data_IF_226544270983
#
_entry.id   IF_226544270983
#
_cell.length_a   1.000
_cell.length_b   1.000
_cell.length_c   1.000
_cell.angle_alpha   90.00
_cell.angle_beta   90.00
_cell.angle_gamma   90.00
#
_symmetry.space_group_name_H-M   'P 1'
#
loop_
_entity.id
_entity.type
_entity.pdbx_description
1 polymer ?
#
# COMPACT_ATOMS: atom_id res chain seq x y z
N UNK A 1 9.09 -16.41 21.59
CA UNK A 1 9.22 -17.45 21.22
C UNK A 1 8.15 -18.90 21.57
N UNK A 2 6.60 -17.89 22.35
CA UNK A 2 5.84 -18.43 23.42
C UNK A 2 4.35 -18.33 22.01
N UNK A 3 4.62 -17.03 21.04
CA UNK A 3 3.95 -16.55 20.16
C UNK A 3 2.78 -18.23 19.69
N UNK A 4 4.25 -18.66 18.54
CA UNK A 4 3.54 -19.77 17.82
C UNK A 4 2.63 -20.95 18.42
N UNK A 5 3.04 -21.05 19.49
CA UNK A 5 1.90 -22.54 20.62
C UNK A 5 0.74 -21.71 20.81
N UNK A 6 0.25 -20.50 20.94
CA UNK A 6 -0.52 -19.55 20.97
C UNK A 6 -1.77 -19.86 19.75
N UNK A 7 -1.27 -19.62 18.88
CA UNK A 7 -1.76 -20.03 17.40
C UNK A 7 -1.73 -21.32 16.68
N UNK A 8 -3.26 -21.62 17.13
CA UNK A 8 -3.71 -23.41 16.19
C UNK A 8 -2.74 -23.44 14.94
N UNK A 9 -3.09 -22.49 13.70
CA UNK A 9 -2.25 -23.08 12.91
C UNK A 9 -0.62 -23.39 13.29
N UNK A 10 -0.34 -22.28 13.41
CA UNK A 10 1.12 -22.57 13.47
C UNK A 10 1.94 -23.82 14.40
N UNK A 11 0.95 -23.80 15.75
CA UNK A 11 0.89 -24.91 16.79
C UNK A 11 0.99 -26.80 15.62
N UNK A 12 -0.26 -26.80 14.74
CA UNK A 12 -0.18 -27.76 13.71
C UNK A 12 0.62 -27.66 12.85
N UNK A 13 1.26 -26.70 12.20
CA UNK A 13 2.51 -26.47 11.41
C UNK A 13 3.96 -27.01 12.11
N UNK A 14 4.20 -26.54 12.85
CA UNK A 14 5.12 -26.82 14.05
C UNK A 14 5.32 -28.26 14.06
N UNK A 15 4.05 -29.31 14.00
CA UNK A 15 4.31 -30.57 14.46
C UNK A 15 4.52 -31.55 13.52
N UNK A 16 4.46 -30.69 12.66
CA UNK A 16 4.90 -31.69 10.92
C UNK A 16 6.13 -31.90 10.47
N UNK A 17 7.34 -31.21 10.85
CA UNK A 17 8.46 -31.62 10.63
C UNK A 17 9.18 -32.86 11.25
N UNK A 18 8.18 -32.90 12.56
CA UNK A 18 8.42 -34.58 13.00
C UNK A 18 7.81 -35.96 12.61
N UNK A 19 6.44 -35.73 11.93
CA UNK A 19 5.97 -36.54 10.96
C UNK A 19 6.10 -37.02 9.33
N UNK A 20 6.78 -37.73 8.74
CA UNK A 20 6.79 -38.45 7.40
C UNK A 20 5.65 -38.05 6.92
N UNK A 21 4.24 -38.26 7.07
CA UNK A 21 3.13 -37.78 6.68
C UNK A 21 2.25 -36.74 7.38
N UNK A 22 1.04 -36.01 6.96
CA UNK A 22 0.61 -35.16 7.84
C UNK A 22 -0.58 -35.91 8.04
N UNK A 23 -0.92 -35.69 8.93
CA UNK A 23 -2.74 -37.28 9.60
C UNK A 23 -3.72 -36.31 8.70
N UNK A 24 -4.51 -36.84 8.32
CA UNK A 24 -6.01 -36.46 7.83
C UNK A 24 -6.74 -35.83 8.46
N UNK A 25 -6.40 -35.94 10.03
CA UNK A 25 -7.15 -35.25 11.13
C UNK A 25 -6.77 -33.75 11.19
N UNK A 26 -5.57 -33.87 11.13
CA UNK A 26 -4.73 -32.14 11.66
C UNK A 26 -4.85 -31.47 9.88
N UNK A 27 -4.60 -31.86 8.73
CA UNK A 27 -5.70 -30.98 7.89
C UNK A 27 -6.40 -30.77 7.79
N UNK A 28 -7.57 -31.15 8.32
CA UNK A 28 -8.81 -30.90 8.12
C UNK A 28 -9.10 -29.37 9.63
N UNK A 29 -8.31 -29.52 10.11
CA UNK A 29 -7.81 -28.40 11.22
C UNK A 29 -7.24 -27.08 10.76
N UNK A 30 -6.75 -27.26 9.49
CA UNK A 30 -6.22 -26.29 8.47
C UNK A 30 -7.18 -25.22 8.24
N UNK A 31 -6.98 -23.96 8.22
CA UNK A 31 -7.65 -23.40 7.25
C UNK A 31 -7.65 -23.72 5.57
N UNK A 32 -8.35 -23.00 4.71
CA UNK A 32 -7.68 -23.10 3.23
C UNK A 32 -6.61 -23.08 2.87
N UNK A 33 -6.37 -21.22 3.35
CA UNK A 33 -5.41 -20.71 3.11
C UNK A 33 -3.62 -21.36 2.95
N UNK A 34 -3.68 -21.73 3.91
CA UNK A 34 -2.94 -22.37 4.91
C UNK A 34 -2.14 -23.97 4.66
N UNK A 35 -3.68 -24.34 4.43
CA UNK A 35 -3.87 -26.21 4.22
C UNK A 35 -2.97 -26.17 2.15
N UNK A 36 -3.52 -24.99 1.63
CA UNK A 36 -3.35 -24.98 -0.08
C UNK A 36 -1.41 -24.61 0.46
N UNK A 37 -0.92 -23.69 0.81
CA UNK A 37 0.32 -23.11 0.88
C UNK A 37 1.23 -24.73 1.32
N UNK A 38 0.89 -25.11 2.57
CA UNK A 38 1.33 -27.07 2.90
C UNK A 38 1.44 -27.69 1.62
N UNK A 39 0.78 -27.97 1.23
CA UNK A 39 0.00 -29.26 0.05
C UNK A 39 1.66 -28.80 -1.23
N UNK A 40 1.42 -26.95 -1.20
CA UNK A 40 2.93 -26.78 -2.43
C UNK A 40 4.01 -26.79 -1.78
N UNK A 41 4.20 -27.46 -0.48
CA UNK A 41 5.62 -27.72 0.18
C UNK A 41 6.14 -26.24 0.59
N UNK A 42 5.09 -25.14 0.88
CA UNK A 42 6.22 -23.82 1.05
C UNK A 42 5.80 -23.69 2.59
N UNK A 43 6.19 -24.44 3.23
CA UNK A 43 6.55 -24.27 4.54
C UNK A 43 7.19 -24.62 5.06
N UNK A 44 8.68 -24.00 5.94
CA UNK A 44 9.88 -24.79 6.49
C UNK A 44 10.06 -24.03 7.77
N UNK A 45 10.64 -25.15 8.80
CA UNK A 45 11.25 -25.02 9.75
C UNK A 45 12.49 -24.92 10.42
N UNK A 46 12.88 -23.83 10.70
CA UNK A 46 14.63 -23.75 10.83
C UNK A 46 14.42 -23.19 12.21
N UNK A 47 15.00 -23.82 13.26
CA UNK A 47 15.50 -23.15 14.79
C UNK A 47 14.16 -23.06 15.44
N UNK A 48 12.82 -23.76 15.21
CA UNK A 48 11.84 -23.14 15.55
C UNK A 48 10.86 -22.07 15.51
N UNK A 49 11.25 -21.85 14.25
CA UNK A 49 10.89 -20.90 13.23
C UNK A 49 10.32 -21.20 12.05
N UNK A 50 9.15 -20.86 12.10
CA UNK A 50 8.35 -21.34 10.97
C UNK A 50 8.71 -19.87 9.55
N UNK A 51 8.82 -20.82 8.49
CA UNK A 51 9.77 -19.82 7.15
C UNK A 51 8.20 -20.52 6.10
N UNK A 52 7.70 -19.29 5.49
CA UNK A 52 6.83 -19.59 4.39
C UNK A 52 8.17 -19.08 2.79
N UNK A 53 7.95 -20.31 2.09
CA UNK A 53 8.66 -20.20 1.14
C UNK A 53 7.96 -19.65 -0.61
N UNK A 54 8.59 -18.88 -0.89
CA UNK A 54 7.94 -17.53 -2.25
C UNK A 54 9.20 -18.35 -3.19
N UNK A 55 9.11 -18.42 -4.69
CA UNK A 55 9.69 -18.45 -6.21
C UNK A 55 10.94 -18.34 -5.48
N UNK A 56 11.91 -17.23 -4.93
CA UNK A 56 13.19 -17.10 -5.03
C UNK A 56 13.19 -17.04 -3.72
N UNK A 57 12.28 -16.62 -2.79
CA UNK A 57 12.77 -15.76 -1.18
C UNK A 57 11.93 -17.00 -0.28
N UNK A 58 12.24 -16.71 1.16
CA UNK A 58 11.72 -17.23 2.13
C UNK A 58 11.59 -16.39 3.42
N UNK A 59 10.53 -15.92 3.97
CA UNK A 59 10.47 -14.95 4.91
C UNK A 59 9.55 -15.96 6.07
N UNK A 60 10.11 -14.80 7.32
CA UNK A 60 9.68 -15.31 8.69
C UNK A 60 7.82 -15.30 8.42
N UNK A 61 7.34 -16.41 9.13
CA UNK A 61 5.84 -16.44 9.58
C UNK A 61 5.62 -15.26 11.31
N UNK A 62 4.93 -14.49 10.19
CA UNK A 62 4.25 -13.47 11.60
C UNK A 62 2.88 -14.28 12.19
N UNK A 63 2.33 -13.58 13.10
CA UNK A 63 1.40 -14.32 13.59
C UNK A 63 0.86 -13.76 14.87
N UNK A 64 1.63 -12.82 15.13
CA UNK A 64 1.13 -12.08 16.50
C UNK A 64 0.80 -10.74 16.01
N UNK A 65 -0.23 -10.54 16.27
CA UNK A 65 -1.01 -9.07 15.73
C UNK A 65 -0.42 -8.22 16.11
N UNK A 66 0.20 -7.68 17.42
CA UNK A 66 0.85 -6.60 17.71
C UNK A 66 2.51 -6.58 17.39
N UNK A 67 3.00 -7.53 16.16
CA UNK A 67 3.67 -7.59 15.32
C UNK A 67 3.54 -7.43 14.22
N UNK A 68 2.34 -8.00 13.80
CA UNK A 68 1.77 -7.04 12.41
C UNK A 68 1.62 -5.52 12.30
N UNK A 69 0.77 -5.20 13.49
CA UNK A 69 0.49 -3.99 13.51
C UNK A 69 2.05 -2.93 13.86
N UNK A 70 2.89 -3.39 14.26
CA UNK A 70 4.32 -2.52 14.47
C UNK A 70 4.91 -2.71 12.84
N UNK A 71 4.57 -4.48 12.35
CA UNK A 71 5.11 -4.11 10.66
C UNK A 71 5.02 -3.32 9.97
N UNK A 72 3.79 -3.74 9.97
CA UNK A 72 3.08 -2.82 9.22
C UNK A 72 2.85 -0.66 9.28
N UNK A 73 3.27 -0.32 10.69
CA UNK A 73 3.74 0.90 11.38
C UNK A 73 4.80 1.04 10.60
N UNK A 74 6.15 0.01 10.77
CA UNK A 74 7.65 0.81 10.42
C UNK A 74 7.41 0.76 8.64
N UNK A 75 7.13 -0.20 8.56
CA UNK A 75 7.55 -0.31 6.68
C UNK A 75 6.91 1.03 6.11
N UNK A 76 5.33 1.84 6.80
CA UNK A 76 5.07 2.68 5.91
C UNK A 76 5.71 3.67 6.47
N UNK A 77 6.31 3.96 7.84
CA UNK A 77 6.51 5.38 8.19
C UNK A 77 8.03 6.31 7.99
N UNK A 78 8.35 5.30 6.80
CA UNK A 78 9.86 5.80 6.96
C UNK A 78 9.87 7.42 6.16
N UNK A 79 10.86 8.47 7.02
CA UNK A 79 10.34 9.72 6.77
C UNK A 79 11.69 10.08 6.02
N UNK A 80 12.78 9.41 5.17
CA UNK A 80 13.86 9.61 4.44
C UNK A 80 14.01 9.25 3.31
N UNK A 81 12.53 8.80 2.93
CA UNK A 81 12.85 8.36 1.66
C UNK A 81 11.55 9.00 0.75
N UNK A 82 11.81 10.08 0.05
CA UNK A 82 11.19 10.78 -0.94
C UNK A 82 10.32 10.15 -1.95
N UNK A 83 8.69 10.09 -1.84
CA UNK A 83 7.92 9.89 -2.85
C UNK A 83 7.53 8.41 -2.12
N UNK A 84 6.98 8.17 -1.45
CA UNK A 84 5.54 7.15 -0.68
C UNK A 84 5.05 6.33 -1.57
N UNK A 85 5.21 5.60 -2.42
CA UNK A 85 4.65 4.93 -3.54
C UNK A 85 4.37 3.45 -2.60
N UNK A 86 2.87 3.03 -2.97
CA UNK A 86 2.59 1.91 -2.61
C UNK A 86 3.29 0.55 -2.17
N UNK A 87 3.85 0.18 -3.99
CA UNK A 87 4.91 -0.96 -4.45
C UNK A 87 5.79 -0.71 -3.37
N UNK A 88 6.37 0.50 -3.08
CA UNK A 88 7.87 0.17 -1.84
C UNK A 88 7.47 -0.34 -0.81
N UNK A 89 6.04 0.07 -0.12
CA UNK A 89 5.41 -0.46 1.15
C UNK A 89 5.34 -1.71 1.08
N UNK A 90 4.88 -1.99 -0.04
CA UNK A 90 4.62 -3.85 -0.37
C UNK A 90 5.80 -4.01 -0.67
N UNK A 91 6.82 -3.90 -1.02
CA UNK A 91 8.37 -4.48 -1.48
C UNK A 91 8.60 -4.47 -0.03
N UNK A 92 8.41 -3.58 1.13
CA UNK A 92 9.19 -3.59 2.78
C UNK A 92 8.68 -4.80 3.74
N UNK A 93 7.20 -5.09 3.52
CA UNK A 93 6.30 -5.90 3.97
C UNK A 93 6.84 -7.40 3.35
N UNK A 94 6.74 -7.19 2.25
CA UNK A 94 7.24 -8.77 1.62
C UNK A 94 8.19 -9.16 2.24
N UNK A 95 9.28 -8.15 2.06
CA UNK A 95 10.92 -8.81 2.82
C UNK A 95 10.64 -8.86 4.25
N UNK A 96 10.05 -8.58 5.28
CA UNK A 96 10.08 -8.20 6.57
C UNK A 96 9.67 -9.86 7.09
N UNK A 97 8.42 -10.18 6.34
CA UNK A 97 7.25 -10.98 7.07
C UNK A 97 6.26 -11.62 6.18
N UNK A 98 5.86 -12.50 6.19
CA UNK A 98 4.76 -13.46 5.66
C UNK A 98 3.69 -13.85 6.55
N UNK A 99 2.19 -13.62 6.25
CA UNK A 99 1.23 -13.99 7.21
C UNK A 99 0.00 -14.01 6.38
N UNK A 100 -0.37 -14.88 6.38
CA UNK A 100 -2.16 -14.93 5.53
C UNK A 100 -2.86 -13.69 5.01
N UNK A 101 -3.09 -13.14 4.05
CA UNK A 101 -3.68 -12.05 3.55
C UNK A 101 -2.99 -10.32 3.79
N UNK A 102 -1.50 -10.73 4.05
CA UNK A 102 -0.97 -9.62 4.35
C UNK A 102 -0.86 -8.30 3.36
N UNK A 103 -0.97 -8.71 1.87
CA UNK A 103 -1.00 -7.66 1.15
C UNK A 103 -2.55 -6.85 1.00
N UNK A 104 -3.48 -7.43 1.64
CA UNK A 104 -5.01 -6.84 1.78
C UNK A 104 -4.81 -6.34 2.90
N UNK A 105 -4.33 -6.30 3.91
CA UNK A 105 -4.30 -5.95 5.30
C UNK A 105 -3.43 -4.63 5.59
N UNK A 106 -1.93 -4.79 4.70
CA UNK A 106 -1.37 -3.66 4.06
C UNK A 106 -2.19 -2.27 3.44
N UNK A 107 -3.29 -2.94 2.54
CA UNK A 107 -3.96 -2.22 1.90
C UNK A 107 -4.95 -1.19 2.77
N UNK A 108 -5.33 -1.82 2.98
CA UNK A 108 -6.56 -1.68 4.50
C UNK A 108 -5.98 -0.79 5.26
N UNK A 109 -4.39 -0.89 5.82
CA UNK A 109 -3.87 -0.02 7.00
C UNK A 109 -3.82 0.96 5.85
N UNK A 110 -3.07 0.64 5.06
CA UNK A 110 -2.54 2.34 4.25
C UNK A 110 -4.05 3.10 3.94
N UNK A 111 -5.22 2.80 3.60
CA UNK A 111 -6.37 3.47 3.56
C UNK A 111 -6.34 3.90 4.60
N UNK A 112 -6.04 3.74 5.82
CA UNK A 112 -6.46 4.35 7.07
C UNK A 112 -5.45 5.64 7.17
N UNK A 113 -4.37 5.58 6.47
CA UNK A 113 -3.88 6.77 6.53
C UNK A 113 -3.79 7.97 5.71
N UNK A 114 -4.23 9.25 6.34
CA UNK A 114 -4.45 10.10 5.98
C UNK A 114 -3.43 10.98 4.93
N UNK A 115 -2.06 10.71 5.71
CA UNK A 115 -0.98 10.72 4.70
C UNK A 115 -1.01 10.44 3.59
N UNK A 116 -0.86 9.00 3.50
CA UNK A 116 -0.84 8.13 2.28
C UNK A 116 -2.11 8.31 1.09
N UNK A 117 -2.96 8.68 1.71
CA UNK A 117 -4.59 9.10 0.87
C UNK A 117 -4.47 10.35 -0.01
N UNK A 118 -3.42 11.71 1.03
CA UNK A 118 -3.09 12.56 0.11
C UNK A 118 -1.93 12.35 -0.75
N UNK A 119 -1.30 12.02 -0.52
CA UNK A 119 -0.32 11.85 -1.46
C UNK A 119 -0.40 11.18 -2.67
N UNK A 120 -1.07 9.56 -2.32
CA UNK A 120 -0.87 8.68 -3.25
C UNK A 120 -3.02 9.28 -3.87
N UNK A 121 -3.53 10.17 -3.77
CA UNK A 121 -4.61 10.53 -4.02
C UNK A 121 -4.79 10.40 -5.68
N UNK A 122 -5.30 9.57 -6.48
CA UNK A 122 -5.60 9.01 -8.23
C UNK A 122 -5.84 10.89 -8.60
N UNK A 123 -5.05 11.72 -8.70
CA UNK A 123 -5.53 12.70 -9.80
C UNK A 123 -5.61 11.93 -11.02
N UNK A 124 -6.71 11.88 -11.21
CA UNK A 124 -7.05 11.42 -12.49
C UNK A 124 -6.96 12.82 -13.07
N UNK A 125 -6.11 12.44 -14.24
CA UNK A 125 -5.48 13.59 -15.27
C UNK A 125 -6.72 13.84 -15.91
N UNK A 126 -7.00 15.33 -15.59
CA UNK A 126 -7.73 16.43 -15.95
C UNK A 126 -6.29 16.63 -16.75
N UNK A 127 -6.05 16.08 -18.25
CA UNK A 127 -5.57 16.71 -18.93
C UNK A 127 -6.88 17.59 -19.30
N UNK A 128 -6.45 19.05 -18.46
CA UNK A 128 -7.33 19.98 -19.52
C UNK A 128 -6.42 20.25 -20.77
N UNK A 129 -7.00 19.68 -22.03
CA UNK A 129 -5.91 19.82 -22.81
C UNK A 129 -5.66 21.02 -22.91
N UNK A 130 -4.49 20.83 -22.87
CA UNK A 130 -3.60 22.31 -23.53
C UNK A 130 -4.13 23.13 -24.72
N UNK A 131 -4.83 24.14 -24.06
CA UNK A 131 -5.84 24.44 -25.48
C UNK A 131 -4.50 25.60 -25.79
N UNK A 132 -4.50 25.97 -26.70
CA UNK A 132 -3.28 26.25 -27.59
C UNK A 132 -3.96 27.92 -27.56
N UNK A 133 -3.54 28.24 -26.91
CA UNK A 133 -3.78 29.82 -26.74
C UNK A 133 -3.62 30.44 -28.45
N UNK A 134 -4.10 31.06 -28.91
CA UNK A 134 -4.02 31.46 -30.25
C UNK A 134 -2.99 32.95 -30.25
N UNK A 135 -1.98 32.68 -30.83
CA UNK A 135 -0.95 34.42 -30.73
C UNK A 135 -1.72 35.28 -31.37
N UNK A 136 -2.20 36.35 -30.39
CA UNK A 136 -2.45 37.97 -30.69
C UNK A 136 -1.74 38.46 -31.79
N UNK A 137 -2.74 38.44 -32.78
CA UNK A 137 -2.41 38.50 -33.92
C UNK A 137 -2.30 40.54 -33.99
N UNK A 138 -2.16 41.62 -32.49
CA UNK A 138 -1.72 42.55 -32.58
C UNK A 138 -1.45 42.59 -31.34
N UNK A 139 -0.10 43.41 -30.76
CA UNK A 139 -0.24 43.88 -29.78
C UNK A 139 -1.24 44.41 -28.12
N UNK A 140 -1.02 43.56 -27.49
CA UNK A 140 -1.73 44.09 -26.33
C UNK A 140 -1.97 45.38 -25.53
N UNK A 141 -1.27 45.84 -26.05
CA UNK A 141 -0.68 47.44 -25.76
C UNK A 141 -2.21 47.83 -26.15
N UNK A 142 -2.80 48.07 -27.37
CA UNK A 142 -4.12 48.48 -27.77
C UNK A 142 -5.05 48.31 -27.13
N UNK A 143 -5.78 47.38 -26.80
CA UNK A 143 -7.05 46.55 -26.38
C UNK A 143 -7.70 47.34 -25.15
N UNK A 144 -6.45 47.57 -24.09
CA UNK A 144 -6.87 48.02 -22.88
C UNK A 144 -7.26 49.67 -22.84
N UNK A 145 -6.85 50.18 -23.91
CA UNK A 145 -6.71 51.65 -24.06
C UNK A 145 -7.99 52.61 -24.53
N UNK A 146 -8.92 51.11 -25.13
CA UNK A 146 -10.18 51.40 -25.60
C UNK A 146 -11.26 51.40 -24.53
N UNK A 147 -11.34 50.90 -23.54
CA UNK A 147 -11.99 50.76 -22.51
C UNK A 147 -11.84 51.96 -21.19
N UNK A 148 -10.99 52.43 -21.12
CA UNK A 148 -10.53 53.45 -20.21
C UNK A 148 -11.43 54.77 -20.87
N UNK A 149 -11.12 54.96 -22.35
CA UNK A 149 -11.73 56.43 -23.36
C UNK A 149 -12.92 56.49 -23.01
N UNK A 150 -13.97 55.16 -22.49
CA UNK A 150 -15.64 55.37 -22.68
C UNK A 150 -15.86 55.79 -21.21
N UNK A 151 -15.14 55.35 -20.08
CA UNK A 151 -15.74 55.63 -18.80
C UNK A 151 -15.17 57.19 -18.83
N UNK A 152 -14.86 58.03 -19.44
CA UNK A 152 -14.17 59.44 -18.89
C UNK A 152 -15.44 59.95 -19.45
N UNK A 153 -16.33 59.93 -20.45
CA UNK A 153 -17.48 61.09 -20.88
C UNK A 153 -18.64 60.50 -20.11
N UNK A 154 -18.72 59.67 -19.21
CA UNK A 154 -19.91 59.65 -18.38
C UNK A 154 -20.41 60.49 -16.98
N UNK A 155 -19.40 61.11 -16.90
CA UNK A 155 -19.82 62.46 -15.46
C UNK A 155 -18.81 63.78 -15.88
N UNK A 156 -20.40 64.30 -16.19
CA UNK A 156 -20.66 65.40 -16.63
C UNK A 156 -21.91 65.72 -15.50
N UNK A 157 -22.37 66.23 -14.20
CA UNK A 157 -23.08 66.20 -13.71
C UNK A 157 -23.75 67.61 -13.88
N UNK A 158 -25.07 67.56 -13.70
CA UNK A 158 -26.58 68.31 -13.98
C UNK A 158 -26.08 69.53 -12.96
N UNK A 159 -26.38 70.71 -13.41
CA UNK A 159 -26.53 71.60 -12.72
C UNK A 159 -28.08 71.89 -12.23
#
# INVERSE_FOLDING_TARGET
MQTYAKHKQCGILLQLPQQKYMSPELESQLEKTWLRDYKDKKYFLIDGLLYHSKKHTSEITIIDRDHISLILQECHACPYMGHMSEDRTKGRVASTGWWPRWEQELSEYMQTCGKFQKANRKNGKKYVLLKHIEEPKKPSIWSGLQDFSQEAKKTTIPS
#
